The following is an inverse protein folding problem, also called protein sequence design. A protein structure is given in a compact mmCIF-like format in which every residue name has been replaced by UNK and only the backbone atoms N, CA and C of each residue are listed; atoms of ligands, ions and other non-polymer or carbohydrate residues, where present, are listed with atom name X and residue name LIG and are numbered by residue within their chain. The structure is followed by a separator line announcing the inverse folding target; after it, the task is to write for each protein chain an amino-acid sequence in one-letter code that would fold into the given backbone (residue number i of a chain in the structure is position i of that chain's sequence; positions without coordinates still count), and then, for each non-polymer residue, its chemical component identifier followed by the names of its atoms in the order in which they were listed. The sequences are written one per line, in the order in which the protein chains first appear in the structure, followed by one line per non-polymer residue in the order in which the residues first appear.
data_IF_181070060265
#
_entry.id   IF_181070060265
#
_cell.length_a   1.000
_cell.length_b   1.000
_cell.length_c   1.000
_cell.angle_alpha   90.00
_cell.angle_beta   90.00
_cell.angle_gamma   90.00
#
_symmetry.space_group_name_H-M   'P 1'
#
loop_
_entity.id
_entity.type
_entity.pdbx_description
1 polymer ?
#
# COMPACT_ATOMS: atom_id res chain seq x y z
N UNK A 1 -9.83 -5.31 5.04
CA UNK A 1 -9.28 -4.43 4.54
C UNK A 1 -8.31 -4.39 3.51
N UNK A 2 -7.96 -3.27 2.70
CA UNK A 2 -6.76 -3.08 1.57
C UNK A 2 -6.07 -1.63 1.99
N UNK A 3 -4.95 -1.88 1.86
CA UNK A 3 -3.90 -0.87 1.50
C UNK A 3 -4.04 -0.23 0.73
N UNK A 4 -4.58 1.47 0.10
CA UNK A 4 -4.27 2.25 -1.31
C UNK A 4 -3.71 3.13 -1.18
N UNK A 5 -2.86 3.73 -2.25
CA UNK A 5 -2.19 4.84 -2.29
C UNK A 5 -3.09 5.69 -3.66
N UNK A 6 -3.29 6.90 -3.45
CA UNK A 6 -3.52 7.70 -5.00
C UNK A 6 -3.11 8.94 -5.30
N UNK A 7 -2.76 9.60 -6.57
CA UNK A 7 -2.08 10.60 -6.62
C UNK A 7 -3.42 11.75 -6.91
N UNK A 8 -2.92 13.03 -6.45
CA UNK A 8 -4.03 13.99 -6.99
C UNK A 8 -3.10 15.06 -7.87
N UNK A 9 -3.46 15.54 -8.45
CA UNK A 9 -2.86 16.93 -8.95
C UNK A 9 -3.39 18.05 -8.20
N UNK A 10 -2.51 18.85 -7.77
CA UNK A 10 -2.38 19.85 -6.62
C UNK A 10 -3.34 21.13 -7.18
N UNK A 11 -3.34 21.33 -8.75
CA UNK A 11 -3.60 22.15 -9.01
C UNK A 11 -5.40 22.18 -9.30
N UNK A 12 -5.62 21.29 -10.44
CA UNK A 12 -6.68 20.56 -10.31
C UNK A 12 -7.64 19.73 -9.62
N UNK A 13 -7.16 19.71 -8.36
CA UNK A 13 -7.92 18.87 -7.38
C UNK A 13 -8.10 17.57 -8.28
N UNK A 14 -7.97 16.62 -9.08
CA UNK A 14 -8.27 15.93 -10.39
C UNK A 14 -7.02 15.01 -9.49
N UNK A 15 -7.89 13.52 -9.15
CA UNK A 15 -7.28 11.90 -9.28
C UNK A 15 -6.58 11.78 -10.37
N UNK A 16 -5.07 11.98 -10.42
CA UNK A 16 -4.57 10.97 -11.61
C UNK A 16 -4.62 9.84 -11.63
N UNK A 17 -4.57 8.85 -10.47
CA UNK A 17 -4.56 7.64 -10.39
C UNK A 17 -5.15 6.93 -9.00
N UNK A 18 -5.30 5.65 -8.73
CA UNK A 18 -5.80 5.23 -7.50
C UNK A 18 -5.42 3.70 -7.65
N UNK A 19 -4.66 3.03 -7.09
CA UNK A 19 -3.53 1.55 -6.81
C UNK A 19 -4.12 1.23 -5.56
N UNK A 20 -4.41 0.05 -5.53
CA UNK A 20 -4.15 -1.12 -4.42
C UNK A 20 -2.91 -1.67 -4.20
N UNK A 21 -2.55 -1.80 -3.08
CA UNK A 21 -1.16 -1.86 -2.80
C UNK A 21 -1.03 -3.43 -1.99
N UNK A 22 -2.13 -3.83 -1.25
CA UNK A 22 -1.97 -4.94 -0.53
C UNK A 22 -3.19 -5.14 0.64
N UNK A 23 -4.02 -6.40 0.04
CA UNK A 23 -4.69 -6.90 0.83
C UNK A 23 -4.48 -7.53 2.21
N UNK A 24 -5.66 -7.12 3.33
CA UNK A 24 -5.48 -7.74 4.63
C UNK A 24 -6.40 -9.15 4.58
N UNK A 25 -6.14 -9.81 4.79
CA UNK A 25 -6.66 -11.39 5.37
C UNK A 25 -7.21 -10.92 6.64
N UNK A 26 -8.36 -10.94 7.17
CA UNK A 26 -9.26 -10.95 8.29
C UNK A 26 -9.90 -12.54 8.70
N UNK A 27 -9.26 -12.69 10.09
CA UNK A 27 -10.26 -13.59 10.54
C UNK A 27 -11.93 -13.04 10.94
N UNK A 28 -12.57 -13.90 10.62
CA UNK A 28 -13.97 -13.71 10.84
C UNK A 28 -14.58 -14.22 12.14
N UNK A 29 -13.81 -14.88 13.02
CA UNK A 29 -14.30 -15.02 14.04
C UNK A 29 -13.04 -13.89 15.49
N UNK A 30 -12.57 -12.96 15.00
CA UNK A 30 -11.88 -12.01 15.44
C UNK A 30 -13.13 -10.75 15.51
N UNK A 31 -12.48 -9.35 16.57
CA UNK A 31 -12.78 -8.05 16.17
C UNK A 31 -12.16 -7.42 14.84
N UNK A 32 -12.80 -6.56 14.02
CA UNK A 32 -12.38 -6.24 12.73
C UNK A 32 -11.63 -4.76 12.64
N UNK A 33 -11.38 -4.11 13.95
CA UNK A 33 -10.41 -3.16 13.84
C UNK A 33 -8.92 -3.27 15.12
N UNK A 34 -9.61 -4.27 15.37
CA UNK A 34 -7.94 -4.86 15.92
C UNK A 34 -6.98 -5.09 14.37
N UNK A 35 -7.40 -5.86 13.55
CA UNK A 35 -7.41 -6.33 12.15
C UNK A 35 -6.89 -5.57 11.52
N UNK A 36 -7.31 -4.25 11.43
CA UNK A 36 -7.10 -3.42 10.45
C UNK A 36 -5.12 -3.31 10.33
N UNK A 37 -4.41 -2.67 9.27
CA UNK A 37 -3.11 -2.93 8.98
C UNK A 37 -3.05 -1.80 7.82
N UNK A 38 -2.62 -0.04 8.32
CA UNK A 38 -2.39 0.80 7.71
C UNK A 38 -0.64 1.04 7.00
N UNK A 39 -0.78 1.93 5.99
CA UNK A 39 0.65 2.25 5.72
C UNK A 39 0.74 3.23 6.71
N UNK A 40 2.23 2.37 7.32
CA UNK A 40 2.71 3.86 7.95
C UNK A 40 3.62 4.70 7.66
N UNK A 41 4.14 3.95 6.44
CA UNK A 41 5.49 4.91 5.56
C UNK A 41 5.47 4.45 3.88
N UNK A 42 5.30 6.30 2.98
CA UNK A 42 5.51 6.23 2.21
C UNK A 42 6.95 7.07 1.67
N UNK A 43 7.62 6.74 0.64
CA UNK A 43 8.91 7.15 0.41
C UNK A 43 9.34 6.80 -0.83
N UNK A 44 9.80 8.33 -1.72
CA UNK A 44 9.84 8.03 -2.90
C UNK A 44 11.51 8.26 -3.42
N UNK A 45 11.35 7.19 -4.30
CA UNK A 45 12.41 7.19 -4.75
C UNK A 45 12.69 7.69 -6.39
N UNK A 46 13.42 8.87 -6.43
CA UNK A 46 12.97 9.70 -7.69
C UNK A 46 14.39 8.94 -8.56
N UNK A 47 15.10 8.12 -8.09
CA UNK A 47 15.84 8.07 -9.22
C UNK A 47 15.50 6.65 -9.90
N UNK A 48 14.44 5.93 -9.33
CA UNK A 48 14.23 4.24 -9.82
C UNK A 48 12.32 4.35 -10.09
N UNK A 49 12.27 5.97 -10.27
CA UNK A 49 10.68 6.40 -10.12
C UNK A 49 9.91 4.95 -9.59
N UNK A 50 9.94 4.37 -7.96
CA UNK A 50 9.63 3.83 -7.30
C UNK A 50 9.08 4.52 -6.19
N UNK A 51 7.65 4.53 -5.21
CA UNK A 51 7.29 4.41 -4.17
C UNK A 51 7.61 3.11 -3.21
N UNK A 52 8.47 3.54 -2.52
CA UNK A 52 8.92 2.57 -1.65
C UNK A 52 7.96 2.63 -0.22
N UNK A 53 6.86 1.95 0.29
CA UNK A 53 5.81 1.95 1.19
C UNK A 53 6.30 0.44 1.84
N UNK A 54 5.76 1.08 3.28
CA UNK A 54 5.59 0.27 4.61
C UNK A 54 4.70 -0.20 5.22
N UNK A 55 4.07 -1.01 5.71
CA UNK A 55 2.86 -1.05 6.48
C UNK A 55 3.10 -1.09 7.87
N UNK A 56 2.14 -0.47 9.05
CA UNK A 56 2.39 -0.90 10.58
C UNK A 56 2.93 -2.39 10.73
N UNK A 57 3.10 -3.22 10.33
CA UNK A 57 3.77 -4.55 10.54
C UNK A 57 4.92 -4.74 10.30
N UNK A 58 5.62 -3.79 9.11
CA UNK A 58 6.73 -3.88 8.73
C UNK A 58 6.71 -4.64 7.26
N UNK A 59 6.11 -4.63 6.55
CA UNK A 59 5.78 -5.24 5.54
C UNK A 59 6.18 -4.57 4.10
N UNK A 60 7.47 -4.28 3.69
CA UNK A 60 7.99 -3.80 2.45
C UNK A 60 7.48 -3.90 1.09
N UNK A 61 6.99 -3.16 0.49
CA UNK A 61 6.33 -2.97 -0.76
C UNK A 61 6.84 -1.88 -1.69
N UNK A 62 6.98 -1.74 -3.23
CA UNK A 62 7.71 -1.65 -4.63
C UNK A 62 6.33 -1.07 -5.01
N UNK A 63 6.14 0.18 -5.13
CA UNK A 63 5.39 0.62 -6.21
C UNK A 63 6.02 1.48 -7.70
N UNK A 64 5.42 1.04 -9.02
CA UNK A 64 6.53 1.75 -10.05
C UNK A 64 5.42 2.61 -10.69
N UNK A 65 6.08 3.86 -10.15
CA UNK A 65 5.06 5.05 -10.94
C UNK A 65 5.23 5.06 -12.57
N UNK A 66 5.79 3.85 -13.18
CA UNK A 66 5.58 4.29 -14.74
C UNK A 66 4.88 3.65 -15.29
N UNK A 67 4.79 1.97 -14.68
CA UNK A 67 3.61 1.01 -14.87
C UNK A 67 2.55 1.15 -13.97
N UNK A 68 2.02 1.76 -13.06
CA UNK A 68 1.27 1.83 -12.03
C UNK A 68 0.82 0.24 -11.51
N UNK A 69 2.06 -0.42 -11.55
CA UNK A 69 2.15 -1.66 -10.64
C UNK A 69 2.73 -1.81 -9.15
N UNK A 70 1.96 -2.50 -8.18
CA UNK A 70 2.98 -3.00 -6.71
C UNK A 70 3.04 -4.38 -6.95
N UNK A 71 4.56 -4.12 -6.19
CA UNK A 71 4.82 -5.78 -6.29
C UNK A 71 5.24 -5.48 -4.71
N UNK A 72 5.62 -6.89 -4.28
CA UNK A 72 5.71 -6.95 -2.94
C UNK A 72 7.47 -7.09 -2.87
N UNK A 73 8.51 -6.59 -1.92
CA UNK A 73 9.88 -6.46 -1.64
C UNK A 73 10.25 -7.74 -1.24
N UNK A 74 9.65 -8.11 0.02
CA UNK A 74 9.51 -8.97 0.61
C UNK A 74 7.85 -9.24 1.43
N UNK A 75 7.59 -10.46 1.77
CA UNK A 75 6.21 -11.36 2.28
C UNK A 75 5.66 -11.91 0.75
N UNK A 76 4.48 -11.45 1.09
CA UNK A 76 3.15 -11.98 0.51
C UNK A 76 2.36 -10.54 0.34
N UNK A 77 1.62 -10.42 -1.14
CA UNK A 77 0.79 -9.44 -1.62
C UNK A 77 -0.78 -9.30 -0.40
N UNK A 78 -1.40 -10.95 0.16
CA UNK A 78 -1.84 -10.98 1.40
C UNK A 78 -1.40 -10.91 2.86
N UNK A 79 -1.48 -9.76 3.48
CA UNK A 79 -1.52 -9.81 4.66
C UNK A 79 -2.16 -10.52 6.20
N UNK A 80 -1.41 -11.45 6.70
CA UNK A 80 -2.40 -12.44 7.65
C UNK A 80 -1.91 -11.78 8.78
N UNK A 81 -2.98 -11.72 9.84
CA UNK A 81 -3.38 -11.28 10.96
C UNK A 81 -2.51 -12.45 11.69
N UNK A 82 -1.84 -12.92 12.86
CA UNK A 82 -1.72 -14.08 13.65
C UNK A 82 -2.32 -13.42 14.92
#
# INVERSE_FOLDING_TARGET
MIGCVEAWDTATKKRSWFRQIYVVRRNPSLESDVQDVFISRIRLDNKRNILEITNELGFPYAFDLRTLEARTVKGKPVVTIK
#
